data_IF_983621925049
#
_entry.id   IF_983621925049
#
_cell.length_a   1.000
_cell.length_b   1.000
_cell.length_c   1.000
_cell.angle_alpha   90.00
_cell.angle_beta   90.00
_cell.angle_gamma   90.00
#
_symmetry.space_group_name_H-M   'P 1'
#
loop_
_entity.id
_entity.type
_entity.pdbx_description
1 polymer ?
#
# COMPACT_ATOMS: atom_id res chain seq x y z
N UNK A 1 6.69 -9.58 5.85
CA UNK A 1 7.90 -10.19 6.33
C UNK A 1 7.92 -10.57 7.68
N UNK A 2 8.35 -11.78 8.13
CA UNK A 2 8.43 -12.46 9.30
C UNK A 2 9.95 -12.73 9.47
N UNK A 3 10.77 -12.35 10.69
CA UNK A 3 11.74 -12.94 10.75
C UNK A 3 11.68 -14.69 10.84
N UNK A 4 10.67 -15.08 10.88
CA UNK A 4 10.61 -16.53 11.30
C UNK A 4 11.55 -17.35 10.17
N UNK A 5 11.44 -16.47 8.97
CA UNK A 5 12.28 -17.08 8.15
C UNK A 5 14.01 -17.11 8.57
N UNK A 6 14.20 -18.10 9.83
CA UNK A 6 15.29 -18.55 10.37
C UNK A 6 16.68 -18.87 9.23
N UNK A 7 17.03 -18.78 7.84
CA UNK A 7 17.92 -18.60 7.22
C UNK A 7 17.57 -17.20 6.53
N UNK A 8 17.29 -16.19 6.72
CA UNK A 8 16.64 -14.65 6.27
C UNK A 8 18.41 -14.28 6.12
N UNK A 9 19.28 -14.54 6.69
CA UNK A 9 20.53 -13.73 6.34
C UNK A 9 21.37 -14.42 5.16
N UNK A 10 21.12 -15.59 4.78
CA UNK A 10 21.92 -16.85 4.39
C UNK A 10 21.11 -15.99 2.20
N UNK A 11 19.69 -15.95 2.78
CA UNK A 11 18.58 -15.50 1.70
C UNK A 11 19.66 -14.35 1.07
N UNK A 12 19.85 -13.25 1.99
CA UNK A 12 19.66 -12.15 1.07
C UNK A 12 21.04 -12.26 0.76
N UNK A 13 22.00 -12.53 1.00
CA UNK A 13 23.68 -12.66 0.92
C UNK A 13 23.45 -13.50 -0.72
N UNK A 14 22.35 -14.09 -0.87
CA UNK A 14 21.63 -15.15 -2.40
C UNK A 14 21.08 -14.69 -2.95
N UNK A 15 20.83 -13.36 -2.83
CA UNK A 15 19.71 -12.17 -3.80
C UNK A 15 18.62 -13.42 -3.55
N UNK A 16 18.22 -14.08 -3.02
CA UNK A 16 17.16 -15.06 -2.43
C UNK A 16 15.40 -14.23 -1.92
N UNK A 17 14.73 -14.29 -2.50
CA UNK A 17 13.54 -13.41 -1.43
C UNK A 17 13.45 -14.15 -0.40
N UNK A 18 13.12 -13.46 0.50
CA UNK A 18 12.89 -13.62 1.76
C UNK A 18 10.98 -13.91 2.27
N UNK A 19 10.47 -13.77 1.36
CA UNK A 19 8.93 -14.30 1.32
C UNK A 19 8.67 -15.60 1.22
N UNK A 20 7.97 -15.77 2.63
CA UNK A 20 8.27 -17.34 3.27
C UNK A 20 6.63 -18.18 2.13
N UNK A 21 6.25 -17.81 1.81
CA UNK A 21 5.46 -18.27 0.35
C UNK A 21 5.40 -17.54 -1.03
N UNK A 22 5.09 -18.55 -1.91
CA UNK A 22 4.50 -17.76 -3.33
C UNK A 22 2.98 -17.48 -3.61
N UNK A 23 2.66 -16.16 -4.35
CA UNK A 23 1.48 -15.93 -4.68
C UNK A 23 1.08 -17.16 -4.85
N UNK A 24 -0.40 -17.31 -4.44
CA UNK A 24 -1.17 -18.97 -4.37
C UNK A 24 -1.92 -18.41 -5.61
N UNK A 25 -2.51 -17.01 -5.76
CA UNK A 25 -3.52 -16.41 -6.61
C UNK A 25 -2.32 -15.75 -7.31
N UNK A 26 -2.08 -16.18 -8.73
CA UNK A 26 -0.99 -14.93 -9.24
C UNK A 26 -1.97 -14.21 -10.42
N UNK A 27 -2.74 -14.72 -10.33
CA UNK A 27 -3.47 -13.14 -11.52
C UNK A 27 -4.28 -12.26 -10.95
N UNK A 28 -4.23 -12.59 -9.24
CA UNK A 28 -4.77 -11.24 -8.39
C UNK A 28 -3.35 -10.58 -8.27
N UNK A 29 -2.41 -11.32 -8.21
CA UNK A 29 -0.62 -10.83 -7.62
C UNK A 29 -0.80 -9.96 -9.13
N UNK A 30 -0.95 -10.83 -9.71
CA UNK A 30 -0.31 -10.14 -11.78
C UNK A 30 -1.17 -8.75 -11.71
N UNK A 31 -2.75 -8.74 -11.30
CA UNK A 31 -3.25 -7.01 -11.45
C UNK A 31 -3.27 -6.12 -10.57
N UNK A 32 -2.44 -6.61 -9.44
CA UNK A 32 -2.50 -5.99 -8.39
C UNK A 32 -1.05 -4.87 -8.97
N UNK A 33 -0.19 -5.82 -9.42
CA UNK A 33 1.48 -5.62 -9.95
C UNK A 33 1.06 -4.69 -10.95
N UNK A 34 -0.13 -4.74 -12.03
CA UNK A 34 -0.22 -4.26 -13.37
C UNK A 34 -0.91 -2.72 -12.82
N UNK A 35 -1.94 -2.75 -11.51
CA UNK A 35 -2.08 -1.32 -11.21
C UNK A 35 -0.92 -0.73 -10.14
N UNK A 36 -0.64 -1.65 -10.00
CA UNK A 36 1.04 -0.84 -9.17
C UNK A 36 1.90 -0.05 -9.97
N UNK A 37 2.06 -0.60 -10.69
CA UNK A 37 3.14 -0.53 -11.96
C UNK A 37 2.75 0.92 -12.74
N UNK A 38 1.06 1.14 -12.77
CA UNK A 38 0.92 2.05 -13.59
C UNK A 38 1.05 3.58 -12.64
N UNK A 39 0.68 3.51 -11.66
CA UNK A 39 0.64 4.48 -10.71
C UNK A 39 2.22 5.31 -11.11
N UNK A 40 1.94 6.91 -11.31
CA UNK A 40 2.33 8.20 -11.83
C UNK A 40 2.92 8.96 -10.20
N UNK A 41 4.41 8.60 -10.23
CA UNK A 41 4.91 9.34 -9.56
C UNK A 41 5.52 10.86 -10.21
N UNK A 42 4.53 11.93 -9.63
CA UNK A 42 4.71 13.08 -9.99
C UNK A 42 5.91 13.97 -9.09
N UNK A 43 6.30 13.74 -8.06
CA UNK A 43 7.37 14.56 -7.58
C UNK A 43 8.79 14.22 -8.09
N UNK A 44 8.70 12.87 -9.11
CA UNK A 44 10.25 12.97 -9.94
C UNK A 44 10.06 13.62 -11.54
N UNK A 45 11.23 13.85 -11.94
CA UNK A 45 11.39 14.62 -13.54
C UNK A 45 11.28 13.78 -14.49
N UNK A 46 10.27 13.93 -15.24
CA UNK A 46 9.62 13.19 -16.47
C UNK A 46 8.50 12.51 -16.21
N UNK A 47 7.58 12.19 -14.75
CA UNK A 47 6.92 11.90 -14.50
C UNK A 47 6.53 10.22 -14.33
N UNK A 48 7.44 9.60 -13.87
CA UNK A 48 7.78 8.20 -14.64
C UNK A 48 6.64 7.27 -13.36
N UNK A 49 6.40 6.14 -14.49
CA UNK A 49 5.39 5.23 -13.41
C UNK A 49 6.66 4.38 -12.43
N UNK A 50 5.67 3.77 -11.14
CA UNK A 50 6.28 2.63 -10.69
C UNK A 50 7.11 1.69 -11.06
N UNK A 51 6.56 1.62 -12.38
CA UNK A 51 6.76 0.04 -12.94
C UNK A 51 8.51 0.43 -13.22
N UNK A 52 8.65 1.85 -13.94
CA UNK A 52 9.83 2.55 -14.53
C UNK A 52 10.95 2.99 -13.09
N UNK A 53 10.35 2.92 -12.09
CA UNK A 53 11.70 3.44 -11.08
C UNK A 53 11.73 2.54 -9.95
N UNK A 54 11.10 1.78 -9.72
CA UNK A 54 10.46 1.04 -8.42
C UNK A 54 11.93 -0.77 -8.37
N UNK A 55 12.34 -1.06 -7.71
CA UNK A 55 13.46 -2.26 -7.97
C UNK A 55 12.87 -3.59 -7.80
N UNK A 56 13.12 -4.57 -8.29
CA UNK A 56 12.42 -5.73 -8.72
C UNK A 56 12.07 -6.22 -7.30
N UNK A 57 12.62 -6.47 -6.10
CA UNK A 57 12.11 -6.75 -4.75
C UNK A 57 11.22 -6.31 -4.09
N UNK A 58 10.62 -4.82 -4.53
CA UNK A 58 9.27 -4.41 -4.09
C UNK A 58 8.40 -5.13 -4.94
N UNK A 59 8.39 -5.70 -6.17
CA UNK A 59 7.11 -6.10 -7.06
C UNK A 59 6.49 -7.79 -6.33
N UNK A 60 8.05 -8.65 -5.96
CA UNK A 60 7.83 -9.38 -4.92
C UNK A 60 6.79 -8.85 -3.61
N UNK A 61 7.17 -8.14 -3.41
CA UNK A 61 6.77 -7.72 -1.78
C UNK A 61 5.35 -7.17 -2.18
N UNK A 62 5.09 -6.50 -2.92
CA UNK A 62 3.34 -6.30 -3.33
C UNK A 62 2.69 -7.41 -3.59
N UNK A 63 3.34 -8.78 -4.86
CA UNK A 63 2.56 -10.06 -4.94
C UNK A 63 2.24 -10.55 -3.79
N UNK A 64 3.31 -10.69 -2.86
CA UNK A 64 2.85 -11.40 -1.95
C UNK A 64 1.70 -10.73 -1.16
N UNK A 65 1.72 -8.91 -1.05
CA UNK A 65 0.67 -8.63 -0.15
C UNK A 65 -1.21 -9.03 -0.74
N UNK A 66 -0.75 -9.14 -1.59
CA UNK A 66 -2.18 -9.28 -2.46
C UNK A 66 -2.33 -10.59 -2.95
N UNK A 67 -1.32 -11.73 -3.59
CA UNK A 67 -1.70 -12.78 -4.40
C UNK A 67 -1.73 -13.88 -3.18
N UNK A 68 -1.44 -13.69 -2.06
CA UNK A 68 -0.82 -14.76 -0.34
C UNK A 68 -1.79 -15.08 0.04
N UNK A 69 -2.90 -15.73 -1.05
CA UNK A 69 -4.41 -16.40 0.08
C UNK A 69 -4.12 -18.21 -0.04
N UNK A 70 -4.81 -18.81 0.83
CA UNK A 70 -5.64 -20.05 0.70
C UNK A 70 -6.60 -20.18 -0.21
N UNK A 71 -6.50 -20.94 -1.61
CA UNK A 71 -7.37 -21.36 -2.35
C UNK A 71 -8.75 -22.15 -1.37
N UNK A 72 -8.55 -22.91 -0.76
CA UNK A 72 -9.34 -23.60 0.60
C UNK A 72 -10.38 -22.78 1.27
N UNK A 73 -9.61 -21.88 1.73
CA UNK A 73 -10.14 -21.06 2.89
C UNK A 73 -10.68 -19.68 2.65
N UNK A 74 -10.25 -19.36 0.83
CA UNK A 74 -10.18 -17.49 0.92
C UNK A 74 -10.06 -16.70 1.42
N UNK A 75 -8.69 -17.28 3.21
CA UNK A 75 -7.83 -16.26 3.72
C UNK A 75 -6.48 -16.11 3.17
N UNK A 76 -6.99 -14.69 3.88
CA UNK A 76 -5.10 -14.35 3.63
C UNK A 76 -3.98 -15.39 4.45
N UNK A 77 -3.24 -15.91 3.68
CA UNK A 77 -1.93 -16.67 4.28
C UNK A 77 -0.64 -15.91 5.54
N UNK A 78 -0.63 -14.42 4.98
CA UNK A 78 -0.08 -13.45 5.26
C UNK A 78 -1.04 -11.94 5.85
N UNK A 79 -1.25 -11.86 7.01
CA UNK A 79 -1.84 -10.53 7.31
C UNK A 79 -1.00 -9.54 7.84
N UNK A 80 0.16 -9.73 8.31
CA UNK A 80 1.37 -8.53 8.79
C UNK A 80 2.40 -8.67 7.98
N UNK A 81 3.05 -7.21 7.27
CA UNK A 81 3.59 -7.06 6.78
C UNK A 81 4.58 -6.09 7.40
N UNK A 82 5.77 -6.23 7.37
CA UNK A 82 6.57 -5.23 8.13
C UNK A 82 7.87 -4.93 6.79
N UNK A 83 7.89 -3.84 7.22
CA UNK A 83 9.04 -3.21 6.01
C UNK A 83 10.00 -2.08 6.60
N UNK A 84 11.09 -2.94 6.78
CA UNK A 84 12.05 -1.83 7.37
C UNK A 84 13.35 -1.59 6.04
N UNK A 85 13.20 -0.31 5.72
CA UNK A 85 14.06 0.34 5.08
C UNK A 85 15.09 1.58 5.62
N UNK A 86 15.95 1.82 5.14
CA UNK A 86 16.64 3.39 5.57
C UNK A 86 16.00 4.69 5.04
N UNK A 87 16.20 5.77 5.52
CA UNK A 87 15.77 6.82 4.72
C UNK A 87 16.46 7.06 3.99
N UNK A 88 15.15 8.10 3.03
CA UNK A 88 15.48 8.51 1.43
C UNK A 88 15.93 7.36 0.36
N UNK A 89 14.54 6.24 1.16
CA UNK A 89 14.06 5.40 -0.10
C UNK A 89 12.44 5.81 -0.25
N UNK A 90 12.47 6.47 -0.69
CA UNK A 90 10.50 6.61 -0.81
C UNK A 90 9.59 5.69 -0.15
N UNK A 91 10.14 5.60 1.47
CA UNK A 91 9.27 4.51 1.54
C UNK A 91 7.75 4.79 2.15
N UNK A 92 7.35 5.91 2.36
CA UNK A 92 6.44 6.30 2.76
C UNK A 92 5.26 6.30 1.25
N UNK A 93 5.79 7.36 0.25
CA UNK A 93 5.58 7.03 -1.41
C UNK A 93 5.15 5.56 -1.89
N UNK A 94 6.04 4.69 -1.65
CA UNK A 94 5.69 3.30 -1.60
C UNK A 94 4.59 2.62 -0.75
N UNK A 95 4.21 3.01 0.42
CA UNK A 95 3.31 2.36 1.28
C UNK A 95 2.20 2.97 1.07
N UNK A 96 2.17 4.64 0.44
CA UNK A 96 0.95 5.15 0.19
C UNK A 96 -0.03 4.58 -0.98
N UNK A 97 1.10 4.46 -2.24
CA UNK A 97 0.72 3.91 -3.53
C UNK A 97 0.30 2.04 -3.33
N UNK A 98 0.84 1.23 -2.25
CA UNK A 98 0.23 -0.11 -2.23
C UNK A 98 -0.96 0.09 -1.64
N UNK A 99 -1.79 1.04 -0.53
CA UNK A 99 -2.72 1.16 -0.22
C UNK A 99 -4.09 2.49 -1.38
N UNK A 100 -3.00 2.67 -2.00
CA UNK A 100 -4.15 3.25 -3.32
C UNK A 100 -4.27 2.07 -4.37
N UNK A 101 -3.45 1.07 -4.56
CA UNK A 101 -3.98 -0.46 -5.08
C UNK A 101 -5.03 -0.84 -4.54
N UNK A 102 -5.32 -1.25 -3.33
CA UNK A 102 -5.79 -1.83 -2.72
C UNK A 102 -7.02 -1.25 -2.53
N UNK A 103 -7.39 0.04 -2.57
CA UNK A 103 -8.39 1.17 -3.08
C UNK A 103 -9.13 0.77 -4.54
N UNK A 104 -7.98 0.39 -5.70
CA UNK A 104 -8.22 0.18 -6.78
C UNK A 104 -8.60 -0.96 -6.94
N UNK A 105 -8.41 -1.77 -6.19
CA UNK A 105 -8.72 -3.31 -6.41
C UNK A 105 -9.80 -3.77 -5.57
N UNK A 106 -10.07 -2.98 -4.44
CA UNK A 106 -11.27 -3.41 -3.83
C UNK A 106 -12.59 -3.76 -4.23
N UNK A 107 -13.23 -5.10 -4.02
CA UNK A 107 -14.40 -4.94 -4.76
C UNK A 107 -15.37 -5.05 -3.59
N UNK A 108 -14.90 -4.83 -2.63
CA UNK A 108 -15.88 -4.77 -2.02
C UNK A 108 -16.62 -3.75 -1.10
N UNK A 109 -18.15 -3.40 -1.20
CA UNK A 109 -18.95 -2.34 -0.55
C UNK A 109 -18.44 -1.29 0.48
N UNK A 110 -18.45 -0.37 0.72
CA UNK A 110 -18.38 0.60 1.55
C UNK A 110 -17.07 0.02 2.11
N UNK A 111 -16.09 -0.58 2.02
CA UNK A 111 -14.99 -0.80 2.42
C UNK A 111 -14.03 0.21 2.99
N UNK A 112 -13.67 0.08 3.99
CA UNK A 112 -12.68 0.83 4.99
C UNK A 112 -11.17 0.84 4.81
N UNK A 113 -9.98 1.96 4.35
CA UNK A 113 -8.74 1.38 4.71
C UNK A 113 -8.10 2.28 4.81
N UNK A 114 -7.31 2.54 6.24
CA UNK A 114 -6.47 3.27 6.91
C UNK A 114 -5.20 3.77 7.06
N UNK A 115 -4.52 4.02 6.22
CA UNK A 115 -3.29 4.83 6.77
C UNK A 115 -2.84 5.50 8.27
N UNK A 116 -2.10 5.16 8.94
CA UNK A 116 -2.26 5.64 10.05
C UNK A 116 -0.85 6.25 10.47
N UNK A 117 -0.53 7.43 10.45
CA UNK A 117 0.60 8.14 10.84
C UNK A 117 0.56 9.29 11.91
N UNK A 118 1.85 9.21 12.77
CA UNK A 118 1.87 9.68 14.29
C UNK A 118 1.86 10.73 14.11
N UNK A 119 1.71 11.74 13.51
CA UNK A 119 1.54 13.21 13.15
C UNK A 119 0.68 13.77 11.68
N UNK A 120 0.42 14.95 11.80
CA UNK A 120 -0.19 15.71 10.38
C UNK A 120 1.08 15.34 9.71
N UNK A 121 1.60 16.52 9.76
CA UNK A 121 3.02 16.62 8.86
C UNK A 121 3.28 15.12 7.70
N UNK A 122 3.35 13.60 9.03
CA UNK A 122 3.59 12.59 8.21
C UNK A 122 2.76 11.93 7.09
N UNK A 123 1.48 12.30 7.89
CA UNK A 123 -0.03 12.18 7.07
C UNK A 123 -0.24 12.49 5.81
N UNK A 124 0.47 14.36 5.87
CA UNK A 124 0.49 14.35 4.68
C UNK A 124 1.55 13.88 3.58
N UNK A 125 2.43 13.20 4.00
CA UNK A 125 3.87 13.09 3.00
C UNK A 125 2.90 10.95 2.64
N UNK A 126 1.88 11.10 2.95
CA UNK A 126 1.34 9.75 2.41
C UNK A 126 0.16 9.93 1.66
N UNK A 127 -0.37 10.97 1.71
CA UNK A 127 -1.84 11.85 1.37
C UNK A 127 -1.51 12.43 0.25
N UNK A 128 -0.48 13.50 0.10
CA UNK A 128 -0.11 14.37 -1.38
C UNK A 128 0.22 13.41 -2.46
N UNK A 129 1.50 12.09 -2.29
CA UNK A 129 1.41 11.27 -3.38
C UNK A 129 0.80 10.72 -4.10
N UNK A 130 -0.57 9.98 -3.10
CA UNK A 130 -1.63 9.61 -3.98
C UNK A 130 -2.28 10.71 -3.98
N UNK A 131 -2.96 11.90 -3.52
CA UNK A 131 -3.30 12.66 -4.23
C UNK A 131 -2.74 13.15 -5.92
N UNK A 132 -1.61 13.48 -6.14
CA UNK A 132 -1.06 13.60 -6.66
C UNK A 132 -0.99 12.87 -8.15
N UNK A 133 -0.81 11.62 -7.78
CA UNK A 133 -0.85 10.23 -8.88
C UNK A 133 -2.62 9.92 -9.53
N UNK A 134 -3.58 10.48 -8.36
CA UNK A 134 -4.85 10.56 -8.88
C UNK A 134 -4.82 11.90 -9.92
N UNK A 135 -4.21 12.77 -9.56
CA UNK A 135 -4.75 14.41 -10.68
C UNK A 135 -3.37 13.62 -11.67
N UNK A 136 -2.78 13.15 -11.51
CA UNK A 136 -2.05 12.89 -13.20
C UNK A 136 -2.53 11.83 -14.17
N UNK A 137 -3.57 11.28 -13.56
CA UNK A 137 -4.22 10.21 -14.52
C UNK A 137 -5.78 10.60 -14.67
N UNK A 138 -6.52 10.63 -15.61
CA UNK A 138 -7.90 10.96 -15.89
C UNK A 138 -8.72 9.36 -15.58
N UNK A 139 -8.05 8.43 -15.90
CA UNK A 139 -9.23 7.09 -15.64
C UNK A 139 -9.25 6.88 -13.96
N UNK A 140 -8.15 7.21 -13.47
CA UNK A 140 -7.91 7.64 -11.58
C UNK A 140 -9.09 8.61 -11.15
N UNK A 141 -8.69 9.67 -11.98
CA UNK A 141 -9.92 11.10 -11.78
C UNK A 141 -10.94 10.74 -12.14
N UNK A 142 -11.45 9.55 -12.83
CA UNK A 142 -12.95 8.97 -13.23
C UNK A 142 -13.17 8.18 -12.32
N UNK A 143 -12.38 7.23 -11.52
CA UNK A 143 -12.32 6.22 -10.44
C UNK A 143 -12.70 6.92 -9.42
N UNK A 144 -12.01 8.09 -8.55
CA UNK A 144 -11.72 8.02 -7.42
C UNK A 144 -12.09 9.39 -7.00
N UNK A 145 -12.83 10.18 -5.87
CA UNK A 145 -12.89 11.19 -5.32
C UNK A 145 -12.02 11.28 -4.41
N UNK A 146 -11.33 12.69 -4.36
CA UNK A 146 -10.92 13.02 -3.68
C UNK A 146 -10.92 14.22 -2.49
N UNK A 147 -10.90 14.01 -1.01
CA UNK A 147 -11.76 15.24 -0.14
C UNK A 147 -10.43 15.41 0.19
N UNK A 148 -9.32 16.52 0.13
CA UNK A 148 -8.25 17.26 0.77
C UNK A 148 -8.46 17.56 2.54
N UNK A 149 -9.66 17.87 2.39
CA UNK A 149 -9.90 18.57 3.92
C UNK A 149 -10.03 17.51 4.70
N UNK A 150 -10.89 16.63 3.98
CA UNK A 150 -10.66 14.95 5.20
C UNK A 150 -10.00 14.27 5.08
N UNK A 151 -8.61 14.43 4.23
CA UNK A 151 -7.61 13.90 3.55
C UNK A 151 -8.08 11.84 3.66
N UNK A 152 -9.61 11.96 2.58
CA UNK A 152 -9.71 11.01 2.20
C UNK A 152 -10.11 10.68 0.58
N UNK A 153 -9.64 9.61 0.26
CA UNK A 153 -9.79 9.34 -1.04
C UNK A 153 -11.08 8.41 -0.95
N UNK A 154 -12.19 8.50 -1.87
CA UNK A 154 -13.05 7.55 -2.11
C UNK A 154 -13.84 6.77 -3.48
N UNK A 155 -13.68 5.79 -3.40
CA UNK A 155 -13.92 5.16 -4.80
C UNK A 155 -15.58 4.85 -5.10
N UNK A 156 -15.58 4.81 -6.34
CA UNK A 156 -17.07 6.06 -6.91
C UNK A 156 -18.01 4.75 -6.90
N UNK A 157 -17.67 3.45 -7.28
CA UNK A 157 -18.69 2.51 -7.43
C UNK A 157 -18.43 1.79 -6.39
N UNK A 158 -17.77 1.65 -5.53
CA UNK A 158 -18.02 0.73 -4.40
C UNK A 158 -18.12 1.38 -3.51
N UNK A 159 -18.17 2.64 -2.96
CA UNK A 159 -18.20 3.62 -1.69
C UNK A 159 -16.88 3.49 -0.77
N UNK A 160 -16.34 2.78 -1.31
CA UNK A 160 -14.35 2.05 -0.36
C UNK A 160 -14.23 3.93 0.02
N UNK A 161 -13.11 3.69 1.09
CA UNK A 161 -12.50 4.95 1.48
C UNK A 161 -11.09 4.61 1.98
N UNK A 162 -10.48 5.06 1.44
CA UNK A 162 -8.62 5.20 1.79
C UNK A 162 -8.88 6.39 2.87
N UNK A 163 -8.75 6.32 3.82
CA UNK A 163 -8.54 7.51 4.89
C UNK A 163 -6.90 7.60 5.09
N UNK A 164 -6.35 8.74 5.61
CA UNK A 164 -5.03 9.12 6.12
C UNK A 164 -5.58 10.09 7.20
N UNK A 165 -4.48 9.25 8.38
CA UNK A 165 -5.41 9.35 9.52
C UNK A 165 -4.12 9.76 10.39
N UNK A 166 -4.02 11.02 11.26
CA UNK A 166 -3.01 11.05 12.33
C UNK A 166 -3.38 10.86 13.77
N UNK A 167 -2.36 10.22 14.28
CA UNK A 167 -2.55 9.17 16.33
C UNK A 167 -3.44 10.32 16.80
N UNK A 168 -2.87 11.78 16.88
CA UNK A 168 -3.09 12.60 17.68
C UNK A 168 -4.69 12.69 18.00
N UNK A 169 -5.29 12.35 16.72
CA UNK A 169 -7.22 12.20 16.42
C UNK A 169 -7.67 11.30 17.22
N UNK A 170 -8.62 11.37 18.04
CA UNK A 170 -9.82 10.50 18.81
C UNK A 170 -10.46 9.64 17.85
N UNK A 171 -9.86 9.64 16.78
CA UNK A 171 -10.81 9.15 15.03
C UNK A 171 -10.42 7.58 15.46
N UNK A 172 -9.67 7.16 15.50
CA UNK A 172 -9.03 5.93 14.97
C UNK A 172 -9.80 4.49 16.17
N UNK A 173 -10.11 5.07 17.24
CA UNK A 173 -10.82 4.07 18.02
C UNK A 173 -11.94 3.19 17.25
N UNK A 174 -12.41 1.59 17.59
CA UNK A 174 -13.85 1.53 16.74
C UNK A 174 -13.95 1.21 15.61
N UNK A 175 -12.82 1.22 14.50
CA UNK A 175 -12.94 1.07 13.29
C UNK A 175 -13.13 -0.17 12.92
N UNK A 176 -13.80 -0.41 11.80
CA UNK A 176 -13.65 -2.25 11.01
C UNK A 176 -12.83 -2.24 9.73
N UNK A 177 -11.72 -1.55 9.62
CA UNK A 177 -10.49 -1.33 8.83
C UNK A 177 -10.49 -3.02 8.10
N UNK A 178 -11.05 -2.94 6.42
CA UNK A 178 -10.02 -3.87 6.40
C UNK A 178 -8.62 -4.01 5.41
N UNK A 179 -8.08 -2.84 5.67
CA UNK A 179 -6.85 -2.43 5.57
C UNK A 179 -6.06 -1.29 6.42
N UNK A 180 -4.89 -2.04 7.23
CA UNK A 180 -4.53 -0.68 7.82
C UNK A 180 -2.84 -0.63 7.46
N UNK A 181 -2.30 0.20 6.74
CA UNK A 181 -0.91 0.38 7.03
C UNK A 181 -0.42 1.89 8.01
N UNK A 182 0.35 1.31 8.87
CA UNK A 182 1.05 2.28 9.88
C UNK A 182 2.41 2.85 9.44
N UNK A 183 2.55 4.16 9.24
CA UNK A 183 4.13 4.74 8.49
C UNK A 183 4.63 5.50 9.80
N UNK A 184 6.10 5.24 9.84
CA UNK A 184 7.01 5.42 10.48
C UNK A 184 6.71 4.68 12.36
N UNK A 185 6.13 3.37 12.41
CA UNK A 185 5.45 2.92 13.49
C UNK A 185 6.73 2.95 14.75
N UNK A 186 7.80 3.50 14.87
CA UNK A 186 8.39 3.54 15.77
C UNK A 186 8.18 4.61 16.25
N UNK A 187 7.31 5.52 16.24
CA UNK A 187 7.36 7.30 16.44
C UNK A 187 5.61 7.15 17.44
N UNK A 188 4.99 5.66 17.13
CA UNK A 188 4.11 5.81 18.07
C UNK A 188 4.67 5.10 19.42
N UNK A 189 4.17 5.61 20.27
CA UNK A 189 4.07 5.51 22.10
C UNK A 189 3.08 5.08 23.04
#
# INVERSE_FOLDING_TARGET
WTTSCKDWEKKIVKSQSLIPCKPLFEDEAEMALDVFKSLIVTDVMGQPTMGEITRPWVFEFVSAIFGAYSEEDSRRLITEFFLLIPKKNSKSTLAAFIMLTALIMNDRQAAELIILAPTKEVADNSFGPIKEAISADPELKALLNVSEHEKTIKHRETNATLKVVAADSNTVGGKKASWILIDELHLFQ
#
